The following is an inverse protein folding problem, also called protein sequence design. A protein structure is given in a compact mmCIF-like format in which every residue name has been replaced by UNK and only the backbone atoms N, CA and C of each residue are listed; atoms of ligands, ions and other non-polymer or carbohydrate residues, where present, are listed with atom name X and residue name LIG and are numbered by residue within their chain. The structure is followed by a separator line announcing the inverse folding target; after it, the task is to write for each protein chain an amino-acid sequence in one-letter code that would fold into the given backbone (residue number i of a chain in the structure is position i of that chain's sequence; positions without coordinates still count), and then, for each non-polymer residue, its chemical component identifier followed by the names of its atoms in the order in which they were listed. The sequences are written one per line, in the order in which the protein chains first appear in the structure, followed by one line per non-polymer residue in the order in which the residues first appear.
data_IF_882321009678
#
_entry.id   IF_882321009678
#
_cell.length_a   1.000
_cell.length_b   1.000
_cell.length_c   1.000
_cell.angle_alpha   90.00
_cell.angle_beta   90.00
_cell.angle_gamma   90.00
#
_symmetry.space_group_name_H-M   'P 1'
#
loop_
_entity.id
_entity.type
_entity.pdbx_description
1 polymer ?
#
# COMPACT_ATOMS: atom_id res chain seq x y z
N UNK A 1 2.72 -10.87 -20.74
CA UNK A 1 2.69 -10.10 -20.00
C UNK A 1 1.03 -9.76 -19.55
N UNK A 2 0.90 -9.28 -18.39
CA UNK A 2 -0.75 -9.25 -17.52
C UNK A 2 -0.74 -7.31 -17.32
N UNK A 3 -2.09 -7.39 -17.29
CA UNK A 3 -2.42 -6.30 -17.32
C UNK A 3 -2.87 -6.26 -15.81
N UNK A 4 -2.66 -5.56 -14.79
CA UNK A 4 -2.44 -5.38 -13.38
C UNK A 4 -3.09 -4.01 -12.88
N UNK A 5 -3.43 -3.48 -11.57
CA UNK A 5 -4.29 -2.98 -11.33
C UNK A 5 -2.67 -2.39 -9.87
N UNK A 6 -3.00 -1.10 -9.75
CA UNK A 6 -2.00 -0.99 -8.56
C UNK A 6 -2.43 0.67 -8.05
N UNK A 7 -2.00 0.35 -6.80
CA UNK A 7 -2.30 2.32 -5.92
C UNK A 7 -0.93 2.05 -4.48
N UNK A 8 -0.98 3.08 -4.49
CA UNK A 8 0.13 3.18 -3.33
C UNK A 8 -0.32 3.86 -2.56
N UNK A 9 0.32 3.16 -1.01
CA UNK A 9 -0.23 2.82 0.57
C UNK A 9 -0.10 4.63 0.73
N UNK A 10 -0.33 5.02 1.09
CA UNK A 10 -0.01 6.55 1.95
C UNK A 10 -0.61 6.74 3.52
N UNK A 11 0.78 7.22 4.37
CA UNK A 11 0.56 7.38 5.45
C UNK A 11 -0.08 8.84 5.92
N UNK A 12 -1.18 9.26 6.32
CA UNK A 12 -1.79 10.40 6.95
C UNK A 12 -2.45 10.26 8.22
N UNK A 13 -1.29 10.64 8.86
CA UNK A 13 -1.68 10.59 10.45
C UNK A 13 -3.15 11.58 11.02
N UNK A 14 -2.72 12.74 10.22
CA UNK A 14 -3.67 14.01 10.15
C UNK A 14 -4.55 14.40 9.04
N UNK A 15 -5.63 13.97 9.07
CA UNK A 15 -6.92 13.82 8.12
C UNK A 15 -6.86 15.86 7.50
N UNK A 16 -7.01 16.56 8.47
CA UNK A 16 -7.29 17.89 8.06
C UNK A 16 -6.76 18.77 7.59
N UNK A 17 -5.21 18.54 7.30
CA UNK A 17 -4.35 19.06 6.35
C UNK A 17 -4.18 18.49 4.88
N UNK A 18 -4.04 17.33 4.76
CA UNK A 18 -3.78 16.93 3.57
C UNK A 18 -2.36 16.09 3.58
N UNK A 19 -1.80 16.88 4.77
CA UNK A 19 -0.15 15.97 4.18
C UNK A 19 -0.10 14.27 4.25
N UNK A 20 0.52 13.96 2.93
CA UNK A 20 0.79 12.19 3.35
C UNK A 20 1.94 11.79 3.02
N UNK A 21 2.59 10.75 3.73
CA UNK A 21 3.76 10.16 2.99
C UNK A 21 3.51 8.76 2.08
N UNK A 22 4.27 8.64 1.47
CA UNK A 22 4.28 7.30 0.58
C UNK A 22 5.07 6.22 1.43
N UNK A 23 4.36 5.04 1.83
CA UNK A 23 4.93 4.48 2.64
C UNK A 23 5.14 2.58 1.73
N UNK A 24 4.42 2.58 1.00
CA UNK A 24 4.17 1.45 0.27
C UNK A 24 3.77 1.50 -1.24
N UNK A 25 3.31 0.08 -1.34
CA UNK A 25 2.50 0.09 -3.04
C UNK A 25 1.67 -1.35 -2.81
N UNK A 26 0.84 -1.67 -3.39
CA UNK A 26 -0.12 -3.08 -3.67
C UNK A 26 -0.39 -3.09 -5.38
N UNK A 27 -0.01 -3.92 -6.02
CA UNK A 27 -0.55 -4.62 -7.44
C UNK A 27 -1.34 -5.63 -7.13
N UNK A 28 -2.20 -5.92 -8.03
CA UNK A 28 -3.16 -6.93 -8.24
C UNK A 28 -3.10 -7.38 -9.73
N UNK A 29 -3.13 -8.51 -9.68
CA UNK A 29 -3.29 -9.12 -11.11
C UNK A 29 -4.92 -10.02 -11.60
N UNK A 30 -6.09 -9.32 -11.70
CA UNK A 30 -6.73 -9.78 -11.60
C UNK A 30 -7.21 -11.16 -12.42
N UNK A 31 -6.36 -11.19 -13.58
CA UNK A 31 -6.43 -12.99 -14.56
C UNK A 31 -5.68 -13.79 -13.35
N UNK A 32 -5.12 -13.47 -12.10
CA UNK A 32 -4.49 -14.89 -10.99
C UNK A 32 -4.87 -14.68 -9.84
N UNK A 33 -5.72 -13.90 -9.62
CA UNK A 33 -6.26 -13.25 -8.33
C UNK A 33 -5.20 -13.12 -7.09
N UNK A 34 -4.13 -12.53 -8.09
CA UNK A 34 -2.57 -12.74 -7.24
C UNK A 34 -2.06 -11.20 -6.57
N UNK A 35 -2.01 -10.78 -5.51
CA UNK A 35 -2.01 -9.48 -4.79
C UNK A 35 -0.17 -9.54 -4.45
N UNK A 36 0.25 -8.52 -4.88
CA UNK A 36 1.35 -8.64 -4.50
C UNK A 36 2.21 -7.20 -4.06
N UNK A 37 2.53 -7.00 -2.97
CA UNK A 37 2.68 -5.55 -2.28
C UNK A 37 4.47 -5.32 -1.98
N UNK A 38 4.76 -4.02 -1.50
CA UNK A 38 6.23 -3.91 -0.97
C UNK A 38 5.62 -2.60 -0.04
N UNK A 39 6.23 -2.41 1.14
CA UNK A 39 5.93 -1.24 2.47
C UNK A 39 6.96 -1.36 2.89
N UNK A 40 7.56 0.19 2.92
CA UNK A 40 8.24 0.14 4.54
C UNK A 40 8.47 -0.43 5.68
N UNK A 41 9.64 -0.90 6.01
CA UNK A 41 9.90 -1.67 7.12
C UNK A 41 9.28 -0.53 8.42
N UNK A 42 9.36 -1.33 9.75
CA UNK A 42 9.02 -0.71 10.85
C UNK A 42 9.98 0.40 11.45
N UNK A 43 11.47 -0.10 10.90
CA UNK A 43 12.46 0.90 11.43
C UNK A 43 12.50 1.80 9.99
N UNK A 44 12.15 1.90 9.30
CA UNK A 44 12.32 2.85 8.33
C UNK A 44 11.31 4.19 8.20
N UNK A 45 11.81 4.74 9.42
CA UNK A 45 10.37 5.59 10.22
C UNK A 45 11.10 6.82 10.16
N UNK A 46 12.55 7.21 10.07
CA UNK A 46 13.09 8.05 10.09
C UNK A 46 12.37 9.44 9.41
N UNK A 47 12.54 9.23 8.18
CA UNK A 47 11.90 10.63 7.47
C UNK A 47 10.41 10.85 7.57
N UNK A 48 9.40 9.68 8.22
CA UNK A 48 8.19 10.08 8.22
C UNK A 48 7.98 10.48 9.67
N UNK A 49 8.45 10.27 10.62
CA UNK A 49 8.29 10.95 11.98
C UNK A 49 9.04 12.04 11.76
N UNK A 50 10.24 12.31 10.61
CA UNK A 50 10.62 14.14 10.70
C UNK A 50 9.47 14.89 10.14
N UNK A 51 9.24 14.51 9.14
CA UNK A 51 7.85 14.82 8.61
C UNK A 51 6.95 15.03 9.17
N UNK A 52 6.07 14.44 9.86
CA UNK A 52 4.78 14.51 10.53
C UNK A 52 5.22 14.99 12.43
N UNK A 53 5.72 16.46 12.62
CA UNK A 53 5.88 16.39 14.31
C UNK A 53 4.69 16.86 14.81
N UNK A 54 4.70 16.81 15.86
CA UNK A 54 5.15 16.09 17.16
C UNK A 54 4.52 14.13 16.58
N UNK A 55 5.46 13.45 16.03
CA UNK A 55 4.93 11.92 15.56
C UNK A 55 5.78 10.93 16.64
N UNK A 56 5.49 9.86 17.49
CA UNK A 56 5.85 8.68 17.92
C UNK A 56 6.12 7.80 17.37
N UNK A 57 7.49 7.75 16.89
CA UNK A 57 8.03 6.12 16.46
C UNK A 57 7.45 4.96 16.37
N UNK A 58 6.92 4.51 17.54
CA UNK A 58 6.18 3.36 18.12
C UNK A 58 4.74 3.44 17.42
N UNK A 59 4.30 4.76 17.35
CA UNK A 59 2.78 4.77 16.50
C UNK A 59 2.66 4.46 15.03
N UNK A 60 4.34 4.94 14.39
CA UNK A 60 4.17 4.70 13.02
C UNK A 60 4.60 2.94 12.91
N UNK A 61 5.14 2.55 13.65
CA UNK A 61 5.84 1.28 13.68
C UNK A 61 4.82 0.14 13.68
N UNK A 62 3.85 0.71 14.88
CA UNK A 62 2.99 -0.29 14.56
C UNK A 62 1.83 -0.35 13.43
N UNK A 63 1.53 1.25 12.89
CA UNK A 63 0.93 1.21 12.16
C UNK A 63 0.95 0.38 10.51
N UNK A 64 2.42 0.29 10.94
CA UNK A 64 3.36 -0.38 9.69
C UNK A 64 2.86 -1.97 9.58
N UNK A 65 2.75 -2.66 10.97
CA UNK A 65 3.05 -3.73 11.42
C UNK A 65 0.88 -4.47 11.05
N UNK A 66 0.50 -3.34 11.56
CA UNK A 66 -0.85 -4.17 11.51
C UNK A 66 -1.69 -3.67 9.80
N UNK A 67 -0.86 -2.99 9.12
CA UNK A 67 -0.81 -2.67 7.63
C UNK A 67 -0.15 -4.03 7.01
N UNK A 68 1.21 -4.53 7.24
CA UNK A 68 1.38 -5.73 6.77
C UNK A 68 0.62 -7.01 7.39
N UNK A 69 0.27 -7.07 8.21
CA UNK A 69 -0.45 -7.94 8.74
C UNK A 69 -1.94 -8.42 7.66
N UNK A 70 -2.67 -7.17 7.65
CA UNK A 70 -3.57 -6.99 7.24
C UNK A 70 -3.83 -7.44 5.30
N UNK A 71 -2.40 -6.81 4.54
CA UNK A 71 -2.09 -7.00 3.28
C UNK A 71 -1.46 -8.46 2.90
N UNK A 72 -1.20 -9.45 4.19
CA UNK A 72 -0.73 -10.89 4.02
C UNK A 72 -2.15 -11.72 4.04
N UNK A 73 -2.97 -11.16 5.44
CA UNK A 73 -4.18 -11.76 4.98
C UNK A 73 -4.63 -11.78 3.82
N UNK A 74 -5.06 -10.92 3.34
CA UNK A 74 -5.76 -10.41 1.77
C UNK A 74 -5.10 -11.08 0.68
N UNK A 75 -3.60 -11.12 0.88
CA UNK A 75 -3.15 -11.81 -0.12
C UNK A 75 -2.97 -13.59 -0.33
N UNK A 76 -3.09 -13.82 1.14
CA UNK A 76 -3.16 -15.53 1.45
C UNK A 76 -4.99 -15.78 1.08
N UNK A 77 -6.07 -14.85 1.55
CA UNK A 77 -7.15 -15.13 1.09
C UNK A 77 -7.87 -14.92 -0.37
N UNK A 78 -6.90 -14.00 -1.18
CA UNK A 78 -7.14 -14.46 -2.97
C UNK A 78 -6.40 -15.62 -3.34
N UNK A 79 -5.23 -16.13 -2.62
CA UNK A 79 -4.68 -17.05 -3.20
C UNK A 79 -5.10 -18.71 -2.80
N UNK A 80 -6.31 -18.50 -1.70
CA UNK A 80 -6.58 -20.00 -1.40
C UNK A 80 -7.99 -19.99 -1.74
N UNK A 81 -8.82 -18.96 -2.30
CA UNK A 81 -10.05 -19.15 -2.26
C UNK A 81 -10.29 -19.36 -3.78
N UNK A 82 -11.48 -20.55 -4.57
CA UNK A 82 -12.67 -20.55 -5.41
C UNK A 82 -12.69 -18.75 -6.11
N UNK A 83 -12.85 -18.68 -7.11
CA UNK A 83 -13.18 -17.04 -7.85
C UNK A 83 -14.13 -16.63 -6.64
N UNK A 84 -13.28 -15.46 -6.00
CA UNK A 84 -14.60 -14.91 -5.01
C UNK A 84 -15.07 -14.32 -5.95
N UNK A 85 -16.42 -13.64 -5.59
CA UNK A 85 -17.09 -13.07 -6.66
C UNK A 85 -17.18 -11.69 -5.63
N UNK A 86 -16.68 -10.95 -4.86
CA UNK A 86 -16.31 -10.20 -4.14
C UNK A 86 -15.19 -9.54 -5.01
N UNK A 87 -14.87 -8.39 -5.60
CA UNK A 87 -13.69 -7.81 -5.69
C UNK A 87 -12.82 -7.10 -4.47
N UNK A 88 -12.01 -8.28 -3.91
CA UNK A 88 -11.60 -7.55 -2.37
C UNK A 88 -10.30 -7.03 -2.79
N UNK A 89 -10.10 -6.30 -4.05
CA UNK A 89 -8.87 -5.60 -4.76
C UNK A 89 -9.46 -4.52 -4.07
N UNK A 90 -10.54 -4.21 -4.84
CA UNK A 90 -11.63 -2.53 -4.76
C UNK A 90 -11.80 -2.47 -3.30
N UNK A 91 -11.92 -3.34 -2.24
CA UNK A 91 -12.69 -3.23 -1.30
C UNK A 91 -11.24 -3.14 -0.64
N UNK A 92 -9.96 -3.38 -0.27
CA UNK A 92 -8.77 -3.09 -0.09
C UNK A 92 -8.54 -1.63 -0.26
N UNK A 93 -8.71 -1.21 -1.38
CA UNK A 93 -8.27 0.40 -1.83
C UNK A 93 -9.32 1.32 -1.69
N UNK A 94 -10.77 0.79 -0.99
CA UNK A 94 -11.76 1.78 -0.93
C UNK A 94 -11.35 3.28 -0.19
N UNK A 95 -11.66 4.38 -0.68
CA UNK A 95 -11.26 5.49 1.12
C UNK A 95 -12.26 4.81 2.25
N UNK A 96 -11.28 5.35 3.24
CA UNK A 96 -12.27 5.12 4.53
C UNK A 96 -11.08 6.47 5.43
N UNK A 97 -12.09 6.83 6.06
CA UNK A 97 -11.69 7.95 6.65
C UNK A 97 -10.57 7.22 8.28
N UNK A 98 -9.34 6.83 7.41
CA UNK A 98 -8.22 6.38 8.30
C UNK A 98 -6.82 6.69 8.23
N UNK A 99 -6.29 6.46 8.68
CA UNK A 99 -4.60 6.84 8.85
C UNK A 99 -3.89 6.37 7.87
N UNK A 100 -4.73 5.28 7.27
CA UNK A 100 -3.81 4.38 5.54
C UNK A 100 -4.95 4.64 4.35
N UNK A 101 -4.54 5.45 3.53
CA UNK A 101 -5.42 5.83 2.35
C UNK A 101 -4.72 5.21 1.40
N UNK A 102 -5.28 5.18 0.41
CA UNK A 102 -4.41 4.29 -0.83
C UNK A 102 -5.30 5.39 -2.06
N UNK A 103 -3.92 5.99 -2.83
CA UNK A 103 -4.37 5.97 -3.79
C UNK A 103 -4.98 5.69 -4.98
N UNK A 104 -5.64 6.92 -6.19
CA UNK A 104 -6.69 6.17 -6.77
C UNK A 104 -5.70 4.72 -7.70
N UNK A 105 -6.84 4.04 -8.15
CA UNK A 105 -6.05 2.84 -9.11
C UNK A 105 -6.04 3.05 -10.20
N UNK A 106 -4.45 2.82 -10.37
CA UNK A 106 -3.71 2.53 -11.84
C UNK A 106 -3.81 1.50 -12.22
N UNK A 107 -3.57 1.67 -14.22
CA UNK A 107 -3.71 0.20 -14.78
C UNK A 107 -1.83 0.27 -15.50
N UNK A 108 -1.69 -0.77 -14.88
CA UNK A 108 0.03 -1.19 -15.59
C UNK A 108 -0.18 -2.56 -15.93
N UNK A 109 0.61 -2.75 -17.24
CA UNK A 109 0.89 -4.24 -18.12
C UNK A 109 2.22 -4.09 -17.47
N UNK A 110 2.14 -5.82 -16.78
CA UNK A 110 3.58 -5.96 -16.38
C UNK A 110 3.82 -7.17 -16.63
N UNK A 111 5.56 -7.14 -17.00
CA UNK A 111 5.79 -8.72 -17.68
C UNK A 111 6.20 -10.02 -16.52
N UNK A 112 6.83 -9.04 -15.19
CA UNK A 112 7.03 -9.29 -13.62
C UNK A 112 6.51 -8.60 -12.41
N UNK A 113 5.58 -9.04 -12.12
CA UNK A 113 4.67 -8.06 -11.14
C UNK A 113 5.63 -7.98 -9.74
N UNK A 114 6.90 -8.07 -9.18
CA UNK A 114 7.75 -8.54 -8.12
C UNK A 114 8.46 -7.11 -8.77
N UNK A 115 9.53 -7.41 -9.98
CA UNK A 115 10.37 -6.31 -10.34
C UNK A 115 9.71 -5.18 -10.90
N UNK A 116 8.06 -5.08 -10.88
CA UNK A 116 7.19 -3.89 -10.96
C UNK A 116 7.45 -3.08 -9.71
N UNK A 117 6.39 -3.59 -8.41
CA UNK A 117 6.78 -3.37 -7.29
C UNK A 117 7.86 -2.95 -7.05
N UNK A 118 9.30 -3.37 -7.22
CA UNK A 118 10.31 -2.68 -6.54
C UNK A 118 11.06 -1.78 -7.28
N UNK A 119 10.48 -1.28 -8.87
CA UNK A 119 10.85 -0.50 -9.50
C UNK A 119 9.83 0.93 -8.95
N UNK A 120 8.81 0.58 -8.63
CA UNK A 120 7.62 1.60 -8.46
C UNK A 120 8.10 2.14 -7.25
N UNK A 121 8.93 0.68 -6.21
CA UNK A 121 9.28 1.40 -4.25
C UNK A 121 10.23 3.00 -4.59
N UNK A 122 10.88 2.74 -5.42
CA UNK A 122 12.15 3.33 -6.01
C UNK A 122 12.22 5.08 -6.14
N UNK A 123 10.49 4.89 -7.59
CA UNK A 123 10.19 6.39 -7.47
C UNK A 123 9.04 6.60 -6.51
N UNK A 124 8.67 6.02 -6.48
CA UNK A 124 6.74 6.78 -5.57
C UNK A 124 7.22 6.52 -4.19
N UNK A 125 8.05 6.06 -3.19
CA UNK A 125 8.02 5.67 -1.71
C UNK A 125 9.44 7.15 -1.42
N UNK A 126 9.67 7.87 -2.24
CA UNK A 126 10.42 9.19 -2.18
C UNK A 126 9.19 10.42 -2.20
N UNK A 127 8.11 10.63 -2.25
CA UNK A 127 7.23 11.79 -2.18
C UNK A 127 6.60 11.41 -1.13
N UNK A 128 6.79 12.89 -0.42
CA UNK A 128 6.09 13.48 0.51
C UNK A 128 4.97 15.10 0.38
N UNK A 129 3.84 15.09 0.24
CA UNK A 129 3.21 16.26 -0.37
C UNK A 129 2.67 17.16 0.67
N UNK A 130 2.48 18.14 0.85
CA UNK A 130 1.99 18.75 1.87
C UNK A 130 0.69 19.77 0.71
#
# INVERSE_FOLDING_TARGET
RKVCKYSIIRFQPYADNGEFANIGIVLYVPTSQRLVYKILRPNQHERITDFFKPMNKDFFSNTIQMVQAELERIKNLLEQSAPIQVDLYNELIRPREDIIRYSENRVIVSTDTQKTVDFAKLCQLCDMEI
#
